data_IF_629771437126
#
_entry.id   IF_629771437126
#
_cell.length_a   1.000
_cell.length_b   1.000
_cell.length_c   1.000
_cell.angle_alpha   90.00
_cell.angle_beta   90.00
_cell.angle_gamma   90.00
#
_symmetry.space_group_name_H-M   'P 1'
#
loop_
_entity.id
_entity.type
_entity.pdbx_description
1 polymer ?
#
# COMPACT_ATOMS: atom_id res chain seq x y z
N UNK A 1 -9.36 -5.54 26.43
CA UNK A 1 -9.81 -4.56 24.89
C UNK A 1 -9.06 -5.48 24.01
N UNK A 2 -9.83 -5.98 23.12
CA UNK A 2 -9.31 -6.11 21.81
C UNK A 2 -8.73 -5.39 20.88
N UNK A 3 -8.00 -5.90 19.69
CA UNK A 3 -7.35 -5.24 18.62
C UNK A 3 -9.15 -4.52 17.96
N UNK A 4 -10.09 -5.52 17.89
CA UNK A 4 -11.68 -4.98 17.64
C UNK A 4 -11.97 -3.81 17.89
N UNK A 5 -12.00 -3.61 19.33
CA UNK A 5 -12.90 -3.11 20.02
C UNK A 5 -12.05 -1.81 19.90
N UNK A 6 -10.63 -1.75 19.93
CA UNK A 6 -9.48 -0.35 19.59
C UNK A 6 -10.33 0.25 18.20
N UNK A 7 -10.27 -0.31 17.68
CA UNK A 7 -10.30 -0.43 16.02
C UNK A 7 -11.88 0.97 15.85
N UNK A 8 -12.59 0.32 16.34
CA UNK A 8 -14.41 0.30 16.48
C UNK A 8 -14.49 1.74 17.30
N UNK A 9 -13.49 2.16 18.43
CA UNK A 9 -13.37 3.25 19.24
C UNK A 9 -13.09 4.13 18.14
N UNK A 10 -11.85 4.03 17.80
CA UNK A 10 -10.75 4.81 16.62
C UNK A 10 -11.86 5.63 15.49
N UNK A 11 -12.75 4.50 15.33
CA UNK A 11 -13.87 5.20 14.09
C UNK A 11 -14.94 6.04 14.32
N UNK A 12 -15.03 6.06 15.57
CA UNK A 12 -16.24 6.52 16.41
C UNK A 12 -15.68 7.59 17.08
N UNK A 13 -14.66 7.58 17.03
CA UNK A 13 -14.10 9.01 17.80
C UNK A 13 -13.73 8.71 19.66
N UNK A 14 -14.27 7.70 20.13
CA UNK A 14 -14.25 7.40 21.47
C UNK A 14 -13.24 6.66 21.90
N UNK A 15 -12.29 8.09 21.97
CA UNK A 15 -10.81 8.07 22.66
C UNK A 15 -10.38 6.47 22.66
N UNK A 16 -9.68 5.87 21.37
CA UNK A 16 -9.39 4.99 21.53
C UNK A 16 -7.81 4.72 22.60
N UNK A 17 -7.57 3.47 22.83
CA UNK A 17 -6.10 3.48 23.74
C UNK A 17 -5.23 4.07 22.72
N UNK A 18 -5.15 3.13 21.63
CA UNK A 18 -3.85 3.94 20.66
C UNK A 18 -4.49 4.18 19.12
N UNK A 19 -3.67 4.88 18.87
CA UNK A 19 -3.87 5.11 16.58
C UNK A 19 -3.78 3.90 16.21
N UNK A 20 -4.96 3.16 15.86
CA UNK A 20 -4.59 1.83 15.12
C UNK A 20 -3.84 2.11 13.54
N UNK A 21 -3.14 1.60 13.31
CA UNK A 21 -1.58 2.13 12.56
C UNK A 21 -1.72 0.43 11.22
N UNK A 22 -1.35 0.40 9.86
CA UNK A 22 -0.65 -0.54 9.88
C UNK A 22 0.55 0.01 8.39
N UNK A 23 1.23 -0.52 8.36
CA UNK A 23 2.39 -0.50 7.23
C UNK A 23 2.29 -1.41 6.09
N UNK A 24 2.52 -0.78 4.96
CA UNK A 24 2.82 -1.23 4.01
C UNK A 24 4.00 -0.92 2.88
N UNK A 25 4.37 -1.54 2.05
CA UNK A 25 5.42 -1.29 0.81
C UNK A 25 4.52 -1.16 -0.20
N UNK A 26 4.31 0.38 -0.46
CA UNK A 26 3.77 0.38 -1.67
C UNK A 26 4.42 -0.35 -3.59
N UNK A 27 3.01 -0.56 -3.84
CA UNK A 27 3.75 -1.41 -5.33
C UNK A 27 4.65 -0.99 -5.52
N UNK A 28 4.72 -0.03 -6.23
CA UNK A 28 5.52 1.22 -6.76
C UNK A 28 7.20 0.84 -6.42
N UNK A 29 7.59 0.40 -5.20
CA UNK A 29 8.91 -0.10 -4.51
C UNK A 29 9.13 -1.13 -5.22
N UNK A 30 8.47 -2.25 -5.49
CA UNK A 30 8.72 -3.50 -6.32
C UNK A 30 9.32 -3.82 -7.22
N UNK A 31 9.06 -2.89 -7.85
CA UNK A 31 10.12 -2.28 -9.36
C UNK A 31 11.02 -1.11 -9.47
N UNK A 32 11.10 -0.29 -8.81
CA UNK A 32 11.99 0.68 -7.81
C UNK A 32 13.25 0.37 -7.42
N UNK A 33 13.07 -0.70 -6.44
CA UNK A 33 14.37 -0.77 -5.32
C UNK A 33 14.37 -2.90 -5.34
N UNK A 34 15.32 -3.44 -5.09
CA UNK A 34 15.35 -4.40 -5.35
C UNK A 34 15.03 -5.57 -3.64
N UNK A 35 13.78 -6.34 -5.01
CA UNK A 35 12.97 -7.03 -4.08
C UNK A 35 13.81 -7.98 -2.85
N UNK A 36 14.91 -8.30 -2.79
CA UNK A 36 15.38 -9.07 -1.89
C UNK A 36 15.94 -7.77 -0.30
N UNK A 37 16.10 -7.08 -1.21
CA UNK A 37 16.84 -5.80 0.30
C UNK A 37 14.84 -5.30 0.78
N UNK A 38 13.89 -5.33 0.19
CA UNK A 38 12.58 -4.72 0.42
C UNK A 38 12.14 -5.99 1.53
N UNK A 39 12.68 -7.15 1.09
CA UNK A 39 12.05 -8.77 2.02
C UNK A 39 12.61 -8.72 3.27
N UNK A 40 14.33 -8.15 3.31
CA UNK A 40 14.81 -8.41 4.03
C UNK A 40 15.04 -7.13 5.15
N UNK A 41 14.30 -5.74 4.54
CA UNK A 41 13.71 -4.86 5.42
C UNK A 41 12.66 -5.38 6.31
N UNK A 42 11.59 -6.15 5.56
CA UNK A 42 10.12 -6.86 6.21
C UNK A 42 10.54 -7.84 7.24
N UNK A 43 10.98 -8.38 6.91
CA UNK A 43 11.90 -9.68 8.00
C UNK A 43 12.79 -8.88 9.34
N UNK A 44 13.34 -7.77 9.45
CA UNK A 44 14.24 -7.52 9.93
C UNK A 44 12.82 -6.51 11.18
N UNK A 45 11.32 -6.14 11.10
CA UNK A 45 10.67 -5.25 11.39
C UNK A 45 9.17 -6.28 11.50
N UNK A 46 9.59 -7.48 12.38
CA UNK A 46 8.25 -8.04 12.74
C UNK A 46 6.91 -7.37 13.46
N UNK A 47 7.81 -6.05 14.10
CA UNK A 47 6.56 -5.18 15.00
C UNK A 47 5.54 -4.73 13.39
N UNK A 48 6.02 -3.90 12.38
CA UNK A 48 5.49 -3.02 11.30
C UNK A 48 4.94 -3.96 10.26
N UNK A 49 5.68 -5.09 10.16
CA UNK A 49 5.22 -6.23 9.41
C UNK A 49 5.10 -7.34 9.79
N UNK A 50 4.10 -7.49 10.72
CA UNK A 50 3.36 -8.38 11.65
C UNK A 50 2.54 -9.82 10.43
N UNK A 51 3.70 -11.37 10.48
CA UNK A 51 2.88 -12.05 9.22
C UNK A 51 3.33 -12.08 7.94
N UNK A 52 4.69 -10.85 7.58
CA UNK A 52 5.58 -11.40 6.61
C UNK A 52 6.11 -12.54 6.25
N UNK A 53 5.96 -12.90 5.13
CA UNK A 53 6.58 -14.57 4.86
C UNK A 53 7.21 -14.03 3.64
N UNK A 54 8.52 -14.25 3.27
CA UNK A 54 9.55 -14.36 2.22
C UNK A 54 8.77 -15.05 0.89
N UNK A 55 8.72 -14.18 -0.30
CA UNK A 55 8.01 -14.89 -1.72
C UNK A 55 9.48 -14.67 -2.34
N UNK A 56 9.76 -15.57 -3.14
CA UNK A 56 10.77 -16.00 -4.38
C UNK A 56 10.47 -15.02 -5.54
N UNK A 57 9.68 -14.11 -5.65
CA UNK A 57 9.59 -13.52 -6.69
C UNK A 57 8.16 -12.52 -5.98
N UNK A 58 8.21 -11.49 -5.74
CA UNK A 58 6.68 -10.45 -5.92
C UNK A 58 6.55 -10.05 -7.05
N UNK A 59 5.14 -9.94 -7.23
CA UNK A 59 4.07 -9.48 -8.82
C UNK A 59 3.58 -8.30 -8.30
N UNK A 60 3.55 -7.07 -8.26
CA UNK A 60 2.58 -6.31 -7.34
C UNK A 60 1.79 -5.82 -8.50
N UNK A 61 0.54 -6.09 -7.76
CA UNK A 61 -0.51 -5.50 -8.52
C UNK A 61 -1.27 -4.31 -9.07
N UNK A 62 -1.09 -3.58 -9.97
CA UNK A 62 -1.11 -1.92 -10.14
C UNK A 62 -2.81 -2.11 -10.56
N UNK A 63 -3.32 -1.01 -10.19
CA UNK A 63 -4.90 -0.34 -10.89
C UNK A 63 -4.57 0.54 -11.97
N UNK A 64 -5.90 -0.10 -12.68
CA UNK A 64 -5.87 0.97 -13.95
C UNK A 64 -5.14 2.40 -14.09
N UNK A 65 -5.59 3.44 -12.79
CA UNK A 65 -4.68 4.34 -13.09
C UNK A 65 -3.63 4.49 -11.99
N UNK A 66 -3.03 3.40 -12.33
CA UNK A 66 -1.01 3.58 -11.41
C UNK A 66 -0.57 2.98 -12.85
N UNK A 67 -0.74 2.54 -13.89
CA UNK A 67 0.05 2.41 -15.02
C UNK A 67 0.68 3.74 -15.78
N UNK A 68 2.07 3.33 -16.05
CA UNK A 68 2.86 4.85 -16.71
C UNK A 68 2.77 4.20 -18.29
N UNK A 69 2.58 5.70 -19.07
CA UNK A 69 1.99 5.38 -20.66
C UNK A 69 0.76 4.92 -20.58
N UNK A 70 -0.26 4.14 -19.69
CA UNK A 70 -1.75 3.89 -20.05
C UNK A 70 -2.81 4.49 -19.39
N UNK A 71 -2.53 5.91 -20.50
CA UNK A 71 -4.12 6.82 -19.78
C UNK A 71 -5.32 6.31 -19.53
N UNK A 72 -5.74 5.92 -18.79
CA UNK A 72 -7.50 5.59 -17.90
C UNK A 72 -8.02 6.62 -18.16
N UNK A 73 -9.07 6.30 -17.99
CA UNK A 73 -10.44 7.39 -18.45
C UNK A 73 -11.42 6.35 -17.19
N UNK A 74 -11.92 7.15 -15.97
CA UNK A 74 -12.24 6.64 -14.57
C UNK A 74 -14.18 6.68 -15.26
N UNK A 75 -15.01 5.86 -14.30
CA UNK A 75 -16.29 6.20 -14.70
C UNK A 75 -16.97 7.81 -14.75
N UNK A 76 -16.38 8.53 -13.66
CA UNK A 76 -16.75 10.18 -13.93
C UNK A 76 -15.97 10.99 -15.03
N UNK A 77 -15.41 9.89 -16.30
CA UNK A 77 -14.99 11.12 -17.19
C UNK A 77 -13.68 11.54 -16.74
N UNK A 78 -13.05 11.78 -15.66
CA UNK A 78 -11.69 11.89 -15.37
C UNK A 78 -10.45 11.26 -16.26
N UNK A 79 -9.60 11.48 -17.00
CA UNK A 79 -8.50 11.04 -17.31
C UNK A 79 -7.16 10.70 -16.62
N UNK A 80 -6.60 10.06 -16.58
CA UNK A 80 -5.93 9.86 -15.11
C UNK A 80 -4.19 9.36 -16.42
N UNK A 81 -3.47 10.56 -16.08
CA UNK A 81 -1.98 9.93 -16.51
C UNK A 81 -1.30 9.61 -14.98
N UNK A 82 -0.42 8.84 -15.43
CA UNK A 82 0.69 8.30 -14.23
C UNK A 82 2.10 8.18 -14.79
N UNK A 83 3.04 8.90 -14.31
CA UNK A 83 4.35 8.96 -14.83
C UNK A 83 5.07 8.06 -13.60
N UNK A 84 4.74 7.29 -13.21
CA UNK A 84 5.74 5.95 -12.35
C UNK A 84 4.36 4.93 -11.97
N UNK A 85 4.97 3.72 -12.43
CA UNK A 85 3.70 2.55 -12.22
C UNK A 85 3.95 2.18 -10.37
N UNK A 86 2.63 1.82 -10.27
CA UNK A 86 2.65 1.42 -9.02
C UNK A 86 1.86 2.87 -7.97
N UNK A 87 2.32 3.94 -8.43
CA UNK A 87 1.95 5.26 -7.84
C UNK A 87 0.61 5.49 -8.51
N UNK A 88 -0.37 6.04 -7.60
CA UNK A 88 -1.52 7.06 -8.49
C UNK A 88 -1.41 7.97 -9.03
N UNK A 89 -1.60 7.84 -10.54
CA UNK A 89 -1.63 9.39 -11.48
C UNK A 89 -2.16 10.49 -11.11
N UNK A 90 -2.65 11.47 -12.07
CA UNK A 90 -2.65 12.68 -11.36
C UNK A 90 -3.56 13.26 -12.55
N UNK A 91 -4.65 13.75 -12.19
CA UNK A 91 -5.83 13.82 -13.28
C UNK A 91 -5.47 15.12 -14.77
N UNK A 92 -5.59 14.94 -15.59
CA UNK A 92 -5.36 16.53 -16.81
C UNK A 92 -6.89 16.78 -17.05
#
# INVERSE_FOLDING_TARGET
>A
MTKRDNFVRAVRFERPDYIPMTFRINAACWHHYEQKALQDLMEAHPFLFPHFSRQERVTPQYGLNQRKNEPYTDPWGCVWETTDTGIKGSRI
#
